data_IF_568369620208
#
_entry.id   IF_568369620208
#
_cell.length_a   1.000
_cell.length_b   1.000
_cell.length_c   1.000
_cell.angle_alpha   90.00
_cell.angle_beta   90.00
_cell.angle_gamma   90.00
#
_symmetry.space_group_name_H-M   'P 1'
#
loop_
_entity.id
_entity.type
_entity.pdbx_description
1 polymer ?
#
# COMPACT_ATOMS: atom_id res chain seq x y z
N UNK A 1 -20.39 -6.04 24.06
CA UNK A 1 -19.60 -6.28 22.21
C UNK A 1 -20.98 -5.67 21.30
N UNK A 2 -21.82 -4.81 21.96
CA UNK A 2 -22.18 -3.68 21.32
C UNK A 2 -23.06 -2.50 20.91
N UNK A 3 -21.62 -2.01 20.78
CA UNK A 3 -21.14 -0.27 20.45
C UNK A 3 -21.66 0.36 19.26
N UNK A 4 -22.75 0.61 19.07
CA UNK A 4 -23.49 0.92 17.72
C UNK A 4 -22.88 1.77 16.80
N UNK A 5 -22.05 2.53 17.55
CA UNK A 5 -21.03 3.22 16.86
C UNK A 5 -19.71 2.77 16.24
N UNK A 6 -19.46 1.44 16.27
CA UNK A 6 -18.47 0.98 15.48
C UNK A 6 -18.94 -0.05 14.11
N UNK A 7 -18.60 0.82 13.06
CA UNK A 7 -19.34 -0.09 12.07
C UNK A 7 -18.59 -1.55 12.32
N UNK A 8 -19.17 -2.49 11.47
CA UNK A 8 -18.81 -3.69 11.80
C UNK A 8 -18.09 -4.18 10.57
N UNK A 9 -17.69 -3.23 9.57
CA UNK A 9 -16.87 -2.92 8.73
C UNK A 9 -15.28 -3.23 8.58
N UNK A 10 -14.72 -4.30 8.69
CA UNK A 10 -13.06 -4.37 8.19
C UNK A 10 -12.58 -4.28 6.96
N UNK A 11 -13.75 -4.64 6.08
CA UNK A 11 -13.32 -4.49 4.58
C UNK A 11 -12.59 -3.56 4.03
N UNK A 12 -11.99 -2.33 4.70
CA UNK A 12 -10.95 -1.41 4.31
C UNK A 12 -9.68 -1.88 4.73
N UNK A 13 -9.06 -2.42 5.92
CA UNK A 13 -8.64 -3.03 6.50
C UNK A 13 -7.97 -4.13 5.35
N UNK A 14 -8.72 -5.17 5.43
CA UNK A 14 -8.91 -6.55 4.54
C UNK A 14 -8.34 -6.27 3.16
N UNK A 15 -8.56 -4.96 2.21
CA UNK A 15 -8.56 -4.62 1.18
C UNK A 15 -7.48 -4.47 1.26
N UNK A 16 -6.36 -3.26 1.83
CA UNK A 16 -5.22 -2.83 1.98
C UNK A 16 -3.98 -4.05 1.97
N UNK A 17 -4.25 -5.17 3.59
CA UNK A 17 -3.46 -6.06 2.89
C UNK A 17 -3.72 -7.10 2.26
N UNK A 18 -4.98 -7.22 1.56
CA UNK A 18 -4.83 -8.42 0.06
C UNK A 18 -3.64 -8.09 -0.74
N UNK A 19 -2.93 -7.31 -1.06
CA UNK A 19 -2.15 -7.24 -2.00
C UNK A 19 -0.74 -7.77 -1.29
N UNK A 20 -0.56 -7.26 -0.07
CA UNK A 20 0.83 -8.23 0.29
C UNK A 20 0.57 -9.30 0.22
N UNK A 21 -0.64 -9.97 0.58
CA UNK A 21 -0.73 -11.31 0.46
C UNK A 21 -0.86 -12.11 -0.89
N UNK A 22 -1.18 -11.71 -1.97
CA UNK A 22 -1.11 -12.08 -3.24
C UNK A 22 0.06 -11.40 -3.55
N UNK A 23 1.56 -11.05 -2.90
CA UNK A 23 2.58 -10.53 -3.52
C UNK A 23 3.43 -12.27 -2.99
N UNK A 24 2.94 -12.18 -1.57
CA UNK A 24 3.42 -13.54 -0.80
C UNK A 24 3.00 -14.72 -1.66
N UNK A 25 1.85 -14.94 -1.69
CA UNK A 25 1.05 -16.42 -1.90
C UNK A 25 1.15 -16.54 -4.07
N UNK A 26 0.74 -15.74 -4.41
CA UNK A 26 0.77 -15.56 -6.28
C UNK A 26 1.79 -14.87 -7.06
N UNK A 27 2.30 -13.87 -6.57
CA UNK A 27 3.55 -12.97 -7.81
C UNK A 27 4.98 -13.50 -6.90
N UNK A 28 5.18 -14.47 -6.56
CA UNK A 28 6.55 -15.26 -6.48
C UNK A 28 7.39 -14.89 -5.24
N UNK A 29 6.46 -13.89 -3.94
CA UNK A 29 6.99 -13.90 -3.05
C UNK A 29 8.05 -13.15 -3.25
N UNK A 30 8.72 -12.70 -1.61
CA UNK A 30 9.71 -11.53 -1.72
C UNK A 30 11.14 -12.62 -1.57
N UNK A 31 11.89 -12.30 -1.98
CA UNK A 31 13.33 -13.18 -1.97
C UNK A 31 14.10 -12.28 -1.06
N UNK A 32 13.90 -11.14 -0.37
CA UNK A 32 14.58 -10.53 0.62
C UNK A 32 13.84 -9.48 1.57
N UNK A 33 14.17 -9.17 2.79
CA UNK A 33 13.76 -8.22 3.37
C UNK A 33 13.46 -6.81 2.89
N UNK A 34 14.50 -6.29 2.54
CA UNK A 34 14.67 -4.93 1.91
C UNK A 34 13.91 -5.32 0.73
N UNK A 35 13.45 -6.12 -0.08
CA UNK A 35 12.83 -6.17 -1.17
C UNK A 35 11.04 -6.34 -0.64
N UNK A 36 11.05 -6.50 0.60
CA UNK A 36 9.51 -6.36 1.41
C UNK A 36 9.15 -4.96 1.41
N UNK A 37 10.46 -4.68 2.12
CA UNK A 37 10.10 -3.36 2.75
C UNK A 37 9.96 -2.11 1.71
N UNK A 38 10.65 -2.30 0.64
CA UNK A 38 10.81 -1.34 -0.66
C UNK A 38 9.38 -1.69 -1.13
N UNK A 39 8.71 -2.43 -1.48
CA UNK A 39 7.47 -2.86 -2.00
C UNK A 39 6.44 -2.14 -0.78
N UNK A 40 6.34 -2.70 0.65
CA UNK A 40 5.66 -2.07 1.64
C UNK A 40 5.90 -0.28 1.17
N UNK A 41 6.46 0.32 0.88
CA UNK A 41 6.94 2.00 0.51
C UNK A 41 6.67 1.98 -0.29
N UNK A 42 6.62 1.57 -1.66
CA UNK A 42 5.80 1.70 -3.02
C UNK A 42 4.67 1.67 -2.72
N UNK A 43 4.01 0.96 -1.88
CA UNK A 43 2.22 0.17 -2.34
C UNK A 43 1.97 1.59 -1.57
N UNK A 44 2.52 1.87 -0.11
CA UNK A 44 2.08 2.85 0.71
C UNK A 44 1.84 4.22 0.23
N UNK A 45 2.51 4.36 -0.73
CA UNK A 45 2.48 5.77 -1.46
C UNK A 45 1.62 5.65 -3.01
N UNK A 46 1.52 4.66 -3.06
CA UNK A 46 0.07 4.59 -4.26
C UNK A 46 -0.91 4.38 -3.54
N UNK A 47 -1.87 3.61 -1.89
CA UNK A 47 -2.85 4.11 -1.50
C UNK A 47 -3.07 5.06 -1.07
N UNK A 48 -1.96 6.19 -0.59
CA UNK A 48 -2.38 7.20 -0.50
C UNK A 48 -2.57 8.12 -1.42
N UNK A 49 -1.91 7.90 -2.29
CA UNK A 49 -2.49 8.61 -3.79
C UNK A 49 -3.86 8.43 -4.27
N UNK A 50 -4.38 7.10 -3.82
CA UNK A 50 -5.42 6.35 -4.33
C UNK A 50 -6.51 6.92 -3.24
N UNK A 51 -6.40 7.22 -1.99
CA UNK A 51 -7.31 7.75 -1.03
C UNK A 51 -7.54 9.42 -1.17
N UNK A 52 -6.53 9.78 -2.01
CA UNK A 52 -6.44 11.09 -2.38
C UNK A 52 -7.00 11.98 -3.36
N UNK A 53 -7.37 10.66 -4.27
CA UNK A 53 -8.11 11.02 -5.81
C UNK A 53 -7.28 11.48 -6.54
N UNK A 54 -6.16 11.29 -6.28
CA UNK A 54 -4.80 11.28 -7.42
C UNK A 54 -4.33 10.30 -8.51
N UNK A 55 -3.57 10.47 -9.30
CA UNK A 55 -3.71 9.02 -10.24
C UNK A 55 -1.96 9.06 -9.77
N UNK A 56 -2.03 7.48 -9.43
CA UNK A 56 -1.34 7.15 -9.30
C UNK A 56 -0.04 7.01 -9.67
N UNK A 57 0.22 6.63 -10.78
CA UNK A 57 1.45 6.62 -11.98
C UNK A 57 1.93 8.12 -11.54
N UNK A 58 1.21 9.36 -11.80
CA UNK A 58 2.29 10.86 -11.70
C UNK A 58 2.68 10.96 -10.20
N UNK A 59 2.40 10.19 -9.26
CA UNK A 59 2.30 10.64 -7.76
C UNK A 59 3.96 9.72 -8.38
N UNK A 60 3.79 8.49 -8.44
CA UNK A 60 4.85 7.52 -8.46
C UNK A 60 6.16 8.25 -9.41
N UNK A 61 5.64 8.86 -10.29
CA UNK A 61 6.49 9.19 -11.13
C UNK A 61 7.41 10.47 -11.08
N UNK A 62 6.34 11.52 -10.00
CA UNK A 62 7.27 12.74 -9.09
C UNK A 62 8.05 11.96 -8.12
N UNK A 63 7.66 11.05 -7.48
CA UNK A 63 8.74 10.79 -6.33
C UNK A 63 10.38 9.87 -7.11
N UNK A 64 9.93 9.07 -8.17
CA UNK A 64 11.25 8.66 -8.73
C UNK A 64 12.27 9.76 -9.23
N UNK A 65 11.80 11.01 -9.47
CA UNK A 65 12.72 12.61 -9.75
C UNK A 65 13.07 13.18 -8.92
N UNK A 66 12.50 13.11 -7.82
CA UNK A 66 12.50 13.94 -6.61
C UNK A 66 14.32 13.61 -6.14
N UNK A 67 15.03 14.76 -5.80
CA UNK A 67 16.34 14.59 -5.03
C UNK A 67 15.71 13.96 -3.80
N UNK A 68 17.44 13.47 -3.16
CA UNK A 68 17.17 12.63 -2.10
C UNK A 68 17.34 13.59 -1.37
N UNK A 69 16.35 13.79 -0.05
CA UNK A 69 16.37 14.77 0.80
C UNK A 69 17.62 14.56 1.77
N UNK A 70 18.31 15.66 2.03
CA UNK A 70 19.30 16.00 2.81
C UNK A 70 19.14 15.49 4.06
#
# INVERSE_FOLDING_TARGET
MDDQRILPDNNASERAIRNFKVKLKVSGFFKSPTGSENYAVIRSVIDTAIKNQQNPYEVTRLVAILPAAE
#
